data_IF_615239885457
#
_entry.id   IF_615239885457
#
_cell.length_a   1.000
_cell.length_b   1.000
_cell.length_c   1.000
_cell.angle_alpha   90.00
_cell.angle_beta   90.00
_cell.angle_gamma   90.00
#
_symmetry.space_group_name_H-M   'P 1'
#
loop_
_entity.id
_entity.type
_entity.pdbx_description
1 polymer ?
#
# COMPACT_ATOMS: atom_id res chain seq x y z
N UNK A 1 47.32 2.86 47.90
CA UNK A 1 46.22 2.81 48.27
C UNK A 1 44.95 3.49 47.66
N UNK A 2 43.73 2.75 46.86
CA UNK A 2 43.34 2.15 45.84
C UNK A 2 42.31 3.56 45.62
N UNK A 3 41.82 4.23 44.64
CA UNK A 3 40.79 3.82 43.77
C UNK A 3 40.02 4.72 42.42
N UNK A 4 40.52 4.37 41.33
CA UNK A 4 40.86 5.37 40.35
C UNK A 4 39.79 4.48 39.31
N UNK A 5 38.10 4.08 39.80
CA UNK A 5 37.06 3.66 39.26
C UNK A 5 36.04 3.98 39.07
N UNK A 6 35.69 5.17 38.54
CA UNK A 6 33.94 5.83 38.65
C UNK A 6 33.90 6.60 37.61
N UNK A 7 34.61 6.08 35.74
CA UNK A 7 34.18 6.61 34.49
C UNK A 7 33.86 6.00 33.64
N UNK A 8 33.27 4.99 33.67
CA UNK A 8 33.01 3.71 32.38
C UNK A 8 31.49 3.45 32.45
N UNK A 9 30.58 4.11 32.92
CA UNK A 9 29.34 3.65 32.73
C UNK A 9 28.17 4.76 32.57
N UNK A 10 28.86 5.57 31.63
CA UNK A 10 28.00 6.59 31.01
C UNK A 10 27.23 6.54 29.43
N UNK A 11 28.81 5.90 28.78
CA UNK A 11 28.57 5.41 27.45
C UNK A 11 27.56 4.87 26.93
N UNK A 12 27.55 3.57 27.32
CA UNK A 12 26.34 2.57 26.94
C UNK A 12 24.83 3.18 27.03
N UNK A 13 24.35 4.09 27.71
CA UNK A 13 22.59 4.22 27.48
C UNK A 13 22.62 5.14 26.72
N UNK A 14 23.44 5.78 26.24
CA UNK A 14 23.24 6.92 24.67
C UNK A 14 22.87 5.84 23.72
N UNK A 15 23.76 4.81 23.17
CA UNK A 15 23.50 4.04 22.33
C UNK A 15 21.85 2.85 21.50
N UNK A 16 21.31 2.97 22.85
CA UNK A 16 20.13 2.09 22.99
C UNK A 16 18.86 2.63 22.63
N UNK A 17 19.07 4.17 22.39
CA UNK A 17 17.84 5.51 22.40
C UNK A 17 17.93 5.68 21.11
N UNK A 18 18.96 5.19 19.80
CA UNK A 18 19.18 5.97 18.36
C UNK A 18 18.05 5.03 17.23
N UNK A 19 18.25 3.95 17.64
CA UNK A 19 17.04 3.00 16.85
C UNK A 19 15.69 3.32 16.54
N UNK A 20 14.81 3.20 17.38
CA UNK A 20 13.45 3.84 17.21
C UNK A 20 13.46 5.06 16.35
N UNK A 21 13.92 6.05 16.89
CA UNK A 21 14.08 7.23 16.12
C UNK A 21 14.12 6.88 14.26
N UNK A 22 14.83 6.31 14.10
CA UNK A 22 14.88 5.75 12.31
C UNK A 22 14.15 5.05 11.80
N UNK A 23 13.42 4.42 12.54
CA UNK A 23 12.64 3.42 11.90
C UNK A 23 11.28 4.07 11.79
N UNK A 24 10.85 5.02 12.85
CA UNK A 24 9.85 5.91 12.50
C UNK A 24 10.14 6.81 11.21
N UNK A 25 11.24 7.66 10.95
CA UNK A 25 11.47 8.54 9.75
C UNK A 25 11.43 7.49 8.79
N UNK A 26 11.82 6.44 8.45
CA UNK A 26 11.36 5.51 7.01
C UNK A 26 10.07 5.37 6.76
N UNK A 27 9.40 5.19 7.81
CA UNK A 27 7.40 4.87 7.77
C UNK A 27 7.50 6.31 7.25
N UNK A 28 7.92 7.34 8.03
CA UNK A 28 7.09 8.55 7.49
C UNK A 28 7.51 8.69 6.11
N UNK A 29 9.05 9.07 6.00
CA UNK A 29 9.22 9.22 4.49
C UNK A 29 8.84 8.27 3.36
N UNK A 30 8.06 7.14 3.53
CA UNK A 30 7.93 6.19 3.09
C UNK A 30 6.25 6.58 2.38
N UNK A 31 5.29 7.32 3.34
CA UNK A 31 4.24 7.79 3.30
C UNK A 31 3.73 8.60 2.68
N UNK A 32 4.98 9.39 2.58
CA UNK A 32 5.27 10.85 1.71
C UNK A 32 5.50 10.79 0.60
N UNK A 33 6.31 9.28 0.47
CA UNK A 33 6.86 9.12 -1.23
C UNK A 33 5.57 8.43 -1.59
N UNK A 34 4.70 7.54 -1.32
CA UNK A 34 3.74 6.67 -1.40
C UNK A 34 2.86 8.06 -1.64
N UNK A 35 2.47 8.85 -0.67
CA UNK A 35 1.67 10.10 -1.63
C UNK A 35 2.03 11.04 -2.55
N UNK A 36 3.36 11.00 -2.66
CA UNK A 36 3.92 11.79 -4.64
C UNK A 36 3.71 10.68 -5.20
N UNK A 37 3.47 9.16 -5.26
CA UNK A 37 3.19 8.03 -6.23
C UNK A 37 1.71 8.11 -6.36
N UNK A 38 0.84 8.17 -5.15
CA UNK A 38 -1.02 8.07 -5.27
C UNK A 38 -0.81 9.45 -6.94
N UNK A 39 -0.55 10.34 -6.04
CA UNK A 39 -0.71 11.46 -6.85
C UNK A 39 -0.46 11.88 -8.39
N UNK A 40 0.53 11.24 -8.77
CA UNK A 40 1.52 11.05 -10.03
C UNK A 40 0.72 10.18 -10.70
N UNK A 41 0.00 8.58 -9.81
CA UNK A 41 -0.22 7.48 -10.32
C UNK A 41 -1.96 7.82 -10.98
N UNK A 42 -2.75 8.56 -9.89
CA UNK A 42 -4.19 9.16 -10.37
C UNK A 42 -4.04 10.40 -11.63
N UNK A 43 -2.93 11.11 -11.37
CA UNK A 43 -2.66 12.03 -12.48
C UNK A 43 -2.26 11.34 -13.90
N UNK A 44 -2.09 10.10 -13.96
CA UNK A 44 -2.09 8.98 -14.96
C UNK A 44 -0.20 9.48 -15.64
N UNK A 45 0.76 10.03 -14.14
CA UNK A 45 1.83 10.20 -14.73
C UNK A 45 2.55 8.93 -14.20
N UNK A 46 2.49 7.69 -15.29
CA UNK A 46 3.39 6.65 -15.08
C UNK A 46 4.72 6.53 -14.56
N UNK A 47 5.21 7.02 -15.47
CA UNK A 47 6.80 7.02 -15.22
C UNK A 47 7.43 7.58 -13.76
N UNK A 48 6.63 8.73 -13.63
CA UNK A 48 6.55 9.40 -12.17
C UNK A 48 6.80 8.77 -11.14
N UNK A 49 5.15 8.23 -11.21
CA UNK A 49 4.96 7.07 -10.22
C UNK A 49 5.18 6.39 -9.91
N UNK A 50 5.90 5.32 -10.93
CA UNK A 50 6.95 4.69 -10.45
C UNK A 50 8.22 4.57 -9.72
N UNK A 51 8.72 5.64 -10.30
CA UNK A 51 10.03 6.32 -9.32
C UNK A 51 9.83 6.66 -8.16
N UNK A 52 8.42 7.27 -7.20
CA UNK A 52 8.12 7.80 -5.88
C UNK A 52 7.83 6.23 -5.58
N UNK A 53 6.89 5.00 -6.77
CA UNK A 53 6.80 4.08 -5.70
C UNK A 53 7.82 2.73 -5.14
N UNK A 54 8.95 3.17 -5.88
CA UNK A 54 10.52 2.48 -5.98
C UNK A 54 10.99 2.98 -4.65
N UNK A 55 10.58 4.55 -4.22
CA UNK A 55 11.06 4.90 -3.45
C UNK A 55 10.39 5.08 -2.28
N UNK A 56 9.11 4.50 -1.75
CA UNK A 56 8.45 4.53 -1.25
C UNK A 56 8.43 3.02 -0.75
N UNK A 57 8.85 2.06 -1.33
CA UNK A 57 8.95 0.50 -1.01
C UNK A 57 10.11 0.37 -0.55
N UNK A 58 11.25 1.21 -1.11
CA UNK A 58 13.04 0.63 -0.56
C UNK A 58 12.44 1.41 1.38
N UNK A 59 11.72 2.49 1.80
CA UNK A 59 11.44 3.08 2.82
C UNK A 59 10.66 2.23 3.61
N UNK A 60 9.71 1.62 2.83
CA UNK A 60 8.26 0.90 3.83
C UNK A 60 9.80 -0.72 3.95
N UNK A 61 10.44 -1.22 3.63
CA UNK A 61 11.07 -2.03 3.61
C UNK A 61 12.25 -2.54 4.92
N UNK A 62 13.31 -0.81 4.75
CA UNK A 62 13.63 -0.66 5.67
C UNK A 62 13.29 -0.07 6.85
N UNK A 63 11.76 0.13 7.00
CA UNK A 63 10.90 0.25 8.37
C UNK A 63 10.17 -0.84 9.54
N UNK A 64 10.22 -1.78 8.22
CA UNK A 64 9.56 -2.91 8.19
C UNK A 64 10.49 -4.35 9.08
N UNK A 65 11.85 -4.42 7.84
CA UNK A 65 13.14 -4.91 8.91
C UNK A 65 13.64 -4.56 9.92
N UNK A 66 13.38 -3.69 10.73
CA UNK A 66 13.72 -2.95 11.61
C UNK A 66 13.05 -4.22 13.03
N UNK A 67 14.26 -4.57 13.94
CA UNK A 67 13.85 -5.21 15.11
C UNK A 67 14.15 -4.45 16.70
N UNK A 68 12.96 -4.30 17.22
CA UNK A 68 11.59 -4.39 16.84
C UNK A 68 11.07 -3.31 15.41
N UNK A 69 10.31 -3.88 15.00
CA UNK A 69 9.33 -2.87 13.88
C UNK A 69 8.52 -2.20 14.66
N UNK A 70 8.39 -1.18 14.25
CA UNK A 70 7.59 0.12 15.27
C UNK A 70 6.05 -0.57 14.88
N UNK A 71 5.33 0.19 16.01
CA UNK A 71 3.83 -0.07 16.14
C UNK A 71 3.10 0.76 14.89
N UNK A 72 3.64 1.81 14.29
CA UNK A 72 2.83 2.20 13.23
C UNK A 72 3.49 1.35 11.48
N UNK A 73 4.64 0.66 11.49
CA UNK A 73 4.97 -0.44 10.94
C UNK A 73 3.93 -1.18 10.35
N UNK A 74 3.15 -1.39 12.21
CA UNK A 74 2.29 -2.81 11.87
C UNK A 74 1.27 -2.53 11.57
N UNK A 75 0.90 -1.47 11.01
CA UNK A 75 -0.89 -0.76 11.25
C UNK A 75 -1.04 -1.78 9.86
N UNK A 76 -2.30 -1.77 9.89
CA UNK A 76 -2.69 -2.65 8.33
C UNK A 76 -2.82 -1.43 7.38
N UNK A 77 -3.21 0.07 6.99
CA UNK A 77 -2.89 0.77 6.29
C UNK A 77 -1.27 1.04 5.89
N UNK A 78 -0.65 0.96 6.99
CA UNK A 78 0.94 1.09 6.46
C UNK A 78 1.54 0.16 5.86
N UNK A 79 1.06 -1.42 6.13
CA UNK A 79 1.38 -2.88 5.43
C UNK A 79 0.75 -2.67 4.06
N UNK A 80 -0.86 -2.16 4.20
CA UNK A 80 -1.55 -2.11 2.36
C UNK A 80 -0.43 -0.75 1.51
N UNK A 81 -0.25 0.13 2.18
CA UNK A 81 0.73 1.22 1.19
C UNK A 81 1.96 0.34 1.10
N UNK A 82 2.77 -0.21 2.08
CA UNK A 82 3.94 -0.44 1.67
C UNK A 82 3.71 -1.80 0.93
N UNK A 83 2.54 -3.08 0.56
CA UNK A 83 2.00 -3.72 -0.29
C UNK A 83 1.91 -3.28 -1.32
N UNK A 84 1.38 -2.56 -1.80
CA UNK A 84 1.47 -1.44 -3.00
C UNK A 84 2.55 -0.69 -3.36
N UNK A 85 3.09 -0.30 -2.64
CA UNK A 85 4.70 0.08 -3.13
C UNK A 85 5.27 -0.72 -3.96
N UNK A 86 5.41 -1.69 -2.80
CA UNK A 86 6.38 -3.42 -3.43
C UNK A 86 5.65 -3.90 -4.85
N UNK A 87 4.43 -3.71 -4.75
CA UNK A 87 4.13 -4.08 -6.24
C UNK A 87 4.86 -3.34 -7.64
N UNK A 88 3.89 -2.17 -7.24
CA UNK A 88 4.52 -0.81 -8.17
C UNK A 88 6.13 -1.04 -8.51
N UNK A 89 6.59 -1.10 -7.59
CA UNK A 89 8.35 -1.61 -7.51
C UNK A 89 8.71 -2.82 -8.31
N UNK A 90 8.39 -3.90 -8.60
CA UNK A 90 8.40 -4.89 -9.45
C UNK A 90 9.03 -5.91 -8.27
N UNK A 91 8.21 -5.49 -6.49
CA UNK A 91 8.96 -6.90 -5.59
C UNK A 91 7.87 -7.43 -5.65
N UNK A 92 7.59 -8.06 -6.12
CA UNK A 92 6.20 -8.88 -6.20
C UNK A 92 6.04 -9.74 -4.68
N UNK A 93 7.34 -10.74 -4.08
CA UNK A 93 7.54 -11.54 -3.27
C UNK A 93 7.19 -10.60 -1.99
N UNK A 94 7.73 -9.72 -2.18
CA UNK A 94 7.69 -8.60 -0.70
C UNK A 94 6.26 -8.11 -0.89
N UNK A 95 5.32 -7.88 -1.70
CA UNK A 95 4.08 -7.57 -2.02
C UNK A 95 3.05 -8.57 -1.18
N UNK A 96 3.72 -9.84 -1.74
CA UNK A 96 2.53 -11.26 -1.18
C UNK A 96 2.94 -11.21 0.62
N UNK A 97 4.01 -11.07 0.59
CA UNK A 97 4.68 -10.97 2.08
C UNK A 97 4.20 -9.92 3.01
N UNK A 98 3.91 -9.05 2.33
CA UNK A 98 3.05 -7.48 3.22
C UNK A 98 1.67 -7.91 3.12
N UNK A 99 1.08 -8.14 1.90
CA UNK A 99 -0.39 -8.48 1.80
C UNK A 99 -1.05 -9.46 2.70
N UNK A 100 -0.25 -10.74 2.96
CA UNK A 100 -0.50 -11.66 3.80
C UNK A 100 -0.62 -11.22 5.65
N UNK A 101 0.16 -10.20 5.86
CA UNK A 101 0.67 -10.32 6.83
C UNK A 101 -0.41 -9.02 6.87
N UNK A 102 -1.06 -7.91 6.18
CA UNK A 102 -2.05 -7.18 6.25
C UNK A 102 -3.27 -8.05 6.52
N UNK A 103 -4.13 -9.02 5.89
CA UNK A 103 -5.03 -10.02 6.45
C UNK A 103 -4.91 -10.24 7.63
N UNK A 104 -4.17 -10.50 8.28
CA UNK A 104 -3.60 -11.06 9.76
C UNK A 104 -3.98 -10.53 10.31
N UNK A 105 -4.22 -9.01 10.29
CA UNK A 105 -4.41 -7.67 10.77
C UNK A 105 -5.63 -6.85 10.53
N UNK A 106 -5.98 -7.27 9.72
CA UNK A 106 -7.32 -6.35 8.69
C UNK A 106 -8.02 -7.41 7.91
N UNK A 107 -8.98 -8.50 8.08
CA UNK A 107 -9.16 -9.44 6.89
C UNK A 107 -11.04 -8.70 5.97
N UNK A 108 -10.70 -7.97 6.55
CA UNK A 108 -12.05 -7.62 5.61
C UNK A 108 -11.58 -6.24 4.50
N UNK A 109 -9.88 -5.87 4.75
CA UNK A 109 -9.54 -5.35 3.35
C UNK A 109 -9.58 -6.43 1.96
N UNK A 110 -9.89 -5.55 1.02
CA UNK A 110 -9.86 -6.25 -0.29
C UNK A 110 -8.59 -6.00 -0.97
N UNK A 111 -7.93 -4.72 -0.68
CA UNK A 111 -6.05 -4.79 -1.74
C UNK A 111 -5.33 -5.60 -1.70
N UNK A 112 -5.25 -6.94 -0.17
CA UNK A 112 -4.69 -7.94 0.10
C UNK A 112 -4.76 -8.91 -1.08
N UNK A 113 -6.09 -9.20 -0.90
CA UNK A 113 -6.62 -10.32 -2.48
C UNK A 113 -5.66 -9.98 -3.82
N UNK A 114 -6.30 -8.68 -4.25
CA UNK A 114 -6.14 -8.61 -5.71
C UNK A 114 -4.50 -8.19 -5.88
N UNK A 115 -3.81 -7.53 -4.56
CA UNK A 115 -2.30 -6.95 -4.75
C UNK A 115 -1.13 -8.27 -4.83
N UNK A 116 -2.01 -9.23 -4.02
CA UNK A 116 -1.38 -10.87 -4.12
C UNK A 116 -1.43 -11.42 -5.10
N UNK A 117 -2.88 -11.43 -6.29
CA UNK A 117 -3.57 -11.95 -7.01
C UNK A 117 -2.08 -11.32 -8.27
N UNK A 118 -2.51 -10.23 -8.68
CA UNK A 118 -1.55 -9.65 -9.45
C UNK A 118 0.02 -9.65 -9.62
N UNK A 119 0.68 -10.49 -7.99
CA UNK A 119 2.19 -10.32 -7.62
C UNK A 119 1.87 -11.93 -8.51
N UNK A 120 1.09 -12.91 -8.05
CA UNK A 120 1.30 -14.38 -8.51
C UNK A 120 1.49 -14.37 -10.12
N UNK A 121 0.62 -13.25 -10.81
CA UNK A 121 0.31 -13.25 -11.97
C UNK A 121 1.85 -12.98 -12.73
N UNK A 122 2.62 -11.94 -12.10
CA UNK A 122 3.90 -11.25 -12.84
C UNK A 122 5.16 -12.40 -12.56
N UNK A 123 4.46 -13.38 -11.45
CA UNK A 123 5.78 -14.40 -11.05
C UNK A 123 5.21 -15.55 -11.58
N UNK A 124 4.21 -15.71 -12.86
CA UNK A 124 4.18 -17.01 -13.63
C UNK A 124 3.09 -17.98 -12.80
N UNK A 125 2.90 -17.55 -11.10
CA UNK A 125 2.06 -18.76 -10.74
C UNK A 125 0.41 -18.56 -10.87
N UNK A 126 0.07 -19.40 -11.76
CA UNK A 126 -1.46 -19.01 -12.06
C UNK A 126 -2.68 -19.78 -11.36
N UNK A 127 -2.09 -21.22 -10.64
CA UNK A 127 -3.23 -21.24 -9.67
C UNK A 127 -3.15 -20.34 -8.71
N UNK A 128 -2.26 -19.75 -8.01
CA UNK A 128 -2.45 -18.98 -6.26
C UNK A 128 -3.31 -17.34 -7.50
N UNK A 129 -2.99 -17.21 -8.51
CA UNK A 129 -3.46 -15.89 -9.23
C UNK A 129 -4.65 -16.26 -9.22
N UNK A 130 -5.21 -17.32 -9.70
CA UNK A 130 -6.92 -17.33 -9.67
C UNK A 130 -7.77 -17.48 -8.28
N UNK A 131 -6.82 -18.55 -7.54
CA UNK A 131 -6.98 -18.71 -5.79
C UNK A 131 -6.99 -17.73 -5.43
N UNK A 132 -6.49 -16.21 -5.53
CA UNK A 132 -6.23 -14.72 -4.97
C UNK A 132 -7.45 -14.33 -5.50
N UNK A 133 -7.95 -14.37 -6.50
CA UNK A 133 -8.99 -13.65 -7.51
C UNK A 133 -10.23 -14.21 -7.05
N UNK A 134 -10.77 -15.42 -6.51
CA UNK A 134 -11.77 -16.08 -5.95
C UNK A 134 -11.69 -15.38 -4.70
N UNK A 135 -10.66 -14.88 -3.85
CA UNK A 135 -10.85 -14.27 -2.60
C UNK A 135 -11.21 -13.24 -2.48
N UNK A 136 -10.73 -12.26 -3.02
CA UNK A 136 -11.07 -11.05 -3.78
C UNK A 136 -12.65 -10.97 -4.06
N UNK A 137 -13.53 -11.87 -4.90
CA UNK A 137 -14.95 -11.71 -5.20
C UNK A 137 -15.18 -12.26 -3.43
N UNK A 138 -14.94 -12.98 -2.89
CA UNK A 138 -15.91 -13.38 -1.64
C UNK A 138 -15.63 -12.35 -0.42
N UNK A 139 -14.27 -11.34 -0.70
CA UNK A 139 -14.73 -10.31 -0.11
C UNK A 139 -15.53 -9.08 -0.05
N UNK A 140 -16.04 -9.44 -0.84
CA UNK A 140 -17.07 -8.39 -1.62
C UNK A 140 -16.71 -6.57 -1.37
N UNK A 141 -15.71 -7.07 -2.55
CA UNK A 141 -15.17 -5.54 -2.59
C UNK A 141 -16.28 -4.60 -3.26
N UNK A 142 -16.43 -3.31 -2.67
CA UNK A 142 -17.63 -2.26 -2.92
C UNK A 142 -17.02 -1.67 -4.06
N UNK A 143 -15.68 -2.34 -4.93
CA UNK A 143 -15.17 -1.72 -6.54
C UNK A 143 -15.63 -2.30 -7.35
N UNK A 144 -16.86 -1.58 -7.73
CA UNK A 144 -17.52 -2.13 -9.05
C UNK A 144 -16.37 -2.45 -10.33
N UNK A 145 -15.84 -1.47 -10.84
CA UNK A 145 -15.31 -1.52 -12.39
C UNK A 145 -14.05 -2.82 -11.90
N UNK A 146 -13.48 -2.58 -10.71
CA UNK A 146 -12.39 -4.20 -10.37
C UNK A 146 -13.21 -5.69 -10.32
N UNK A 147 -14.30 -5.35 -9.62
CA UNK A 147 -14.86 -6.59 -9.40
C UNK A 147 -15.41 -6.96 -10.53
N UNK A 148 -16.07 -6.24 -11.42
CA UNK A 148 -16.28 -6.67 -12.74
C UNK A 148 -15.36 -7.15 -13.45
N UNK A 149 -14.02 -6.37 -13.89
CA UNK A 149 -12.52 -7.12 -14.09
C UNK A 149 -12.46 -8.34 -13.73
N UNK A 150 -12.35 -8.67 -12.14
CA UNK A 150 -12.10 -9.85 -11.86
C UNK A 150 -12.77 -10.89 -12.24
N UNK A 151 -13.95 -10.86 -12.26
CA UNK A 151 -14.50 -12.30 -12.73
C UNK A 151 -14.55 -12.57 -14.06
N UNK A 152 -14.22 -11.48 -14.94
CA UNK A 152 -13.86 -11.69 -16.31
C UNK A 152 -12.64 -12.37 -16.42
N UNK A 153 -11.53 -11.80 -15.62
CA UNK A 153 -10.10 -12.69 -15.57
C UNK A 153 -10.36 -14.03 -14.96
N UNK A 154 -10.95 -13.94 -14.37
CA UNK A 154 -11.13 -15.69 -13.35
C UNK A 154 -11.68 -16.24 -14.95
N UNK A 155 -12.73 -16.19 -15.37
CA UNK A 155 -13.68 -16.89 -16.59
C UNK A 155 -12.56 -17.27 -17.42
N UNK A 156 -11.12 -16.12 -18.14
CA UNK A 156 -10.87 -16.15 -19.37
C UNK A 156 -9.30 -16.69 -18.84
N UNK A 157 -8.77 -16.91 -17.54
CA UNK A 157 -7.62 -17.31 -17.46
C UNK A 157 -8.05 -18.86 -17.06
N UNK A 158 -9.12 -19.47 -16.59
CA UNK A 158 -9.93 -20.72 -16.41
C UNK A 158 -10.01 -21.49 -17.70
N UNK A 159 -10.82 -20.55 -18.64
CA UNK A 159 -10.97 -20.95 -20.19
C UNK A 159 -9.61 -20.77 -20.78
N UNK A 160 -8.00 -20.47 -20.18
CA UNK A 160 -7.08 -20.71 -20.96
C UNK A 160 -6.78 -19.28 -22.18
N UNK A 161 -8.15 -18.34 -22.25
CA UNK A 161 -8.60 -17.77 -23.01
C UNK A 161 -7.36 -16.23 -23.04
N UNK A 162 -6.86 -16.08 -21.90
CA UNK A 162 -5.74 -14.84 -21.64
C UNK A 162 -4.48 -15.64 -21.02
N UNK A 163 -3.57 -14.92 -21.14
CA UNK A 163 -2.28 -14.93 -20.55
C UNK A 163 -2.11 -14.55 -19.03
N UNK A 164 -1.15 -14.67 -18.11
CA UNK A 164 -1.03 -14.16 -16.92
C UNK A 164 -0.85 -12.53 -16.48
N UNK A 165 -0.01 -12.20 -17.80
CA UNK A 165 0.26 -11.10 -18.16
C UNK A 165 -0.43 -10.17 -18.64
N UNK A 166 -1.31 -10.49 -19.50
CA UNK A 166 -2.81 -9.70 -20.14
C UNK A 166 -3.47 -9.80 -18.74
N UNK A 167 -3.92 -10.39 -18.38
CA UNK A 167 -4.60 -10.37 -17.39
C UNK A 167 -4.33 -9.39 -16.11
N UNK A 168 -2.89 -9.89 -15.82
CA UNK A 168 -2.48 -8.63 -15.07
C UNK A 168 -2.51 -6.95 -15.20
N UNK A 169 -2.00 -7.05 -16.42
CA UNK A 169 -2.06 -5.57 -17.14
C UNK A 169 -3.45 -4.75 -17.55
N UNK A 170 -4.67 -5.67 -17.63
CA UNK A 170 -6.05 -5.57 -17.20
C UNK A 170 -6.47 -5.08 -16.08
N UNK A 171 -5.66 -6.10 -15.19
CA UNK A 171 -6.39 -5.77 -13.63
C UNK A 171 -5.90 -4.19 -13.25
N UNK A 172 -4.63 -4.19 -13.55
CA UNK A 172 -4.02 -3.54 -13.26
C UNK A 172 -4.49 -1.56 -13.85
N UNK A 173 -4.96 -1.94 -15.20
CA UNK A 173 -5.46 -0.77 -16.06
C UNK A 173 -6.93 -0.33 -15.37
N UNK A 174 -7.79 -1.04 -15.19
CA UNK A 174 -9.11 -0.50 -14.35
C UNK A 174 -9.00 -0.42 -12.79
N UNK A 175 -7.87 -0.76 -12.24
CA UNK A 175 -7.71 -0.51 -10.80
C UNK A 175 -7.21 0.75 -10.61
N UNK A 176 -6.28 1.52 -12.33
CA UNK A 176 -6.05 2.79 -11.68
C UNK A 176 -7.08 3.81 -11.87
N UNK A 177 -8.24 3.06 -13.53
CA UNK A 177 -9.32 3.98 -13.52
C UNK A 177 -10.36 3.80 -12.19
N UNK A 178 -10.38 2.74 -11.17
CA UNK A 178 -11.57 2.94 -9.98
C UNK A 178 -10.82 3.49 -9.42
N UNK A 179 -9.54 4.36 -9.04
CA UNK A 179 -9.47 5.36 -8.44
C UNK A 179 -9.76 6.36 -8.58
N UNK A 180 -9.29 6.56 -9.85
CA UNK A 180 -9.24 8.10 -10.73
C UNK A 180 -11.08 8.23 -10.06
N UNK A 181 -11.44 7.28 -10.53
CA UNK A 181 -13.16 7.86 -10.53
C UNK A 181 -13.45 7.82 -8.83
N UNK A 182 -12.96 7.05 -8.23
CA UNK A 182 -13.26 7.21 -6.92
C UNK A 182 -12.93 8.66 -6.46
N UNK A 183 -11.97 8.74 -6.93
CA UNK A 183 -11.15 10.55 -6.53
C UNK A 183 -12.34 11.58 -7.10
N UNK A 184 -12.95 11.39 -8.29
CA UNK A 184 -13.21 12.26 -9.36
C UNK A 184 -14.77 12.33 -8.48
N UNK A 185 -15.37 11.38 -8.19
CA UNK A 185 -16.48 11.61 -7.47
C UNK A 185 -16.53 12.61 -6.27
N UNK A 186 -15.56 12.59 -5.44
CA UNK A 186 -15.50 12.58 -4.51
C UNK A 186 -14.82 14.57 -4.26
N UNK A 187 -14.13 14.88 -5.36
CA UNK A 187 -13.57 15.86 -5.99
C UNK A 187 -14.60 17.28 -6.22
N UNK A 188 -16.44 16.47 -6.37
CA UNK A 188 -17.43 17.48 -6.85
C UNK A 188 -17.54 18.90 -6.36
N UNK A 189 -17.17 19.69 -6.97
CA UNK A 189 -17.59 21.05 -6.45
C UNK A 189 -18.65 21.65 -5.64
N UNK A 190 -19.92 20.76 -5.71
CA UNK A 190 -20.85 21.17 -4.81
C UNK A 190 -20.67 20.44 -3.41
N UNK A 191 -19.80 19.63 -3.09
CA UNK A 191 -20.01 18.53 -1.88
C UNK A 191 -18.26 18.68 -1.07
N UNK A 192 -17.88 20.02 -1.30
CA UNK A 192 -16.65 19.93 -0.83
C UNK A 192 -16.40 19.84 0.78
N UNK A 193 -17.35 20.04 1.08
CA UNK A 193 -18.03 20.17 2.75
C UNK A 193 -17.78 18.49 3.26
N UNK A 194 -18.82 17.38 2.83
CA UNK A 194 -18.66 16.01 2.85
C UNK A 194 -17.48 15.34 2.35
N UNK A 195 -16.58 15.49 1.59
CA UNK A 195 -15.47 15.01 1.28
C UNK A 195 -14.31 14.45 2.61
N UNK A 196 -14.56 15.54 3.22
CA UNK A 196 -13.18 15.49 4.59
C UNK A 196 -14.68 14.11 5.35
N UNK A 197 -15.67 14.24 5.93
CA UNK A 197 -16.82 13.34 6.45
C UNK A 197 -16.03 12.17 5.59
N UNK A 198 -16.02 11.80 4.07
CA UNK A 198 -15.97 10.62 3.55
C UNK A 198 -14.79 9.84 3.62
N UNK A 199 -13.85 10.86 3.93
CA UNK A 199 -12.46 10.54 4.51
C UNK A 199 -11.94 9.23 5.34
N UNK A 200 -11.67 8.15 4.80
CA UNK A 200 -11.34 7.41 5.76
C UNK A 200 -9.92 7.76 5.71
N UNK A 201 -9.21 8.79 7.14
CA UNK A 201 -8.15 9.23 7.23
C UNK A 201 -6.95 7.84 7.47
N UNK A 202 -7.03 6.79 7.72
CA UNK A 202 -6.55 5.40 7.02
C UNK A 202 -6.03 5.06 6.26
N UNK A 203 -7.16 5.01 5.30
CA UNK A 203 -7.49 4.40 3.94
C UNK A 203 -7.59 5.31 2.58
N UNK A 204 -6.79 6.98 3.16
CA UNK A 204 -7.29 7.99 2.42
C UNK A 204 -6.84 7.65 1.03
N UNK A 205 -6.13 6.81 0.04
CA UNK A 205 -5.51 6.72 -1.22
C UNK A 205 -7.20 6.05 -2.19
N UNK A 206 -7.97 5.44 -1.24
CA UNK A 206 -9.16 4.72 -1.85
C UNK A 206 -9.82 6.24 -2.64
N UNK A 207 -9.92 6.86 -2.32
CA UNK A 207 -10.81 8.05 -2.27
C UNK A 207 -10.20 9.47 -2.76
N UNK A 208 -8.95 9.53 -1.95
CA UNK A 208 -8.37 10.94 -2.39
C UNK A 208 -6.76 11.12 -2.72
N UNK A 209 -6.36 11.95 -3.17
CA UNK A 209 -4.98 12.04 -3.95
C UNK A 209 -4.41 12.01 -2.53
N UNK A 210 -4.71 12.59 -1.32
CA UNK A 210 -3.56 12.79 -0.53
C UNK A 210 -4.14 12.57 1.08
N UNK A 211 -3.68 12.49 2.11
CA UNK A 211 -4.22 12.54 3.36
C UNK A 211 -5.17 13.50 3.49
N UNK A 212 -6.68 13.00 4.42
CA UNK A 212 -7.40 14.35 4.97
C UNK A 212 -6.26 15.06 6.14
N UNK A 213 -6.62 16.79 5.89
CA UNK A 213 -6.28 17.17 7.15
C UNK A 213 -7.35 17.38 7.77
N UNK A 214 -6.64 16.23 9.57
CA UNK A 214 -6.91 16.46 10.84
C UNK A 214 -8.08 17.33 11.04
N UNK A 215 -8.06 18.68 10.41
CA UNK A 215 -8.26 20.43 10.78
C UNK A 215 -9.44 20.91 10.09
N UNK A 216 -10.13 20.12 8.78
CA UNK A 216 -10.83 20.52 8.12
C UNK A 216 -10.63 21.72 7.33
N UNK A 217 -9.38 22.78 7.45
CA UNK A 217 -8.82 23.91 7.15
C UNK A 217 -8.32 23.27 5.39
N UNK A 218 -9.15 23.99 4.36
CA UNK A 218 -8.10 23.94 3.20
C UNK A 218 -7.58 24.91 2.84
N UNK A 219 -5.93 25.02 3.57
CA UNK A 219 -5.54 26.22 2.85
C UNK A 219 -5.49 26.55 1.70
N UNK A 220 -6.24 26.98 0.78
CA UNK A 220 -6.58 27.66 -0.55
C UNK A 220 -4.47 28.13 -0.76
#
# INVERSE_FOLDING_TARGET
MHKTTTILLTAALVLATAIPAQAWRSIQNGDRNFERAWRAYTSRQTDKATGYFTKAADLYAEGLNQDPPTRTARFPSTLAKAGIAFYAAGRYQECIETMKLTLTRDDRMWEPALYTALSYARLGDAEKTKEELHHFVTRLSSQRFISDMVTKQITELEAGTTSLDAAADALDSVTQYQFIENINRNYSPRDVGLATERCNAAYWWRRNMEPCSASGIVTN
#
